data_IF_586548888084
#
_entry.id   IF_586548888084
#
_cell.length_a   1.000
_cell.length_b   1.000
_cell.length_c   1.000
_cell.angle_alpha   90.00
_cell.angle_beta   90.00
_cell.angle_gamma   90.00
#
_symmetry.space_group_name_H-M   'P 1'
#
loop_
_entity.id
_entity.type
_entity.pdbx_description
1 polymer ?
#
# COMPACT_ATOMS: atom_id res chain seq x y z
N UNK A 1 -26.70 -12.11 9.47
CA UNK A 1 -26.32 -13.53 9.03
C UNK A 1 -25.27 -14.16 9.65
N UNK A 2 -24.16 -13.75 10.12
CA UNK A 2 -22.97 -14.07 10.88
C UNK A 2 -23.91 -14.11 12.08
N UNK A 3 -24.04 -13.19 12.79
CA UNK A 3 -24.92 -13.31 13.92
C UNK A 3 -26.20 -14.76 14.14
N UNK A 4 -26.45 -14.73 13.22
CA UNK A 4 -27.13 -16.68 13.05
C UNK A 4 -26.37 -17.57 13.10
N UNK A 5 -25.18 -18.07 13.30
CA UNK A 5 -24.17 -18.92 13.05
C UNK A 5 -23.93 -19.36 12.00
N UNK A 6 -23.84 -18.60 10.71
CA UNK A 6 -23.21 -18.61 9.36
C UNK A 6 -21.48 -17.40 9.34
N UNK A 7 -21.10 -18.21 8.49
CA UNK A 7 -19.91 -18.07 7.76
C UNK A 7 -19.90 -17.16 6.68
N UNK A 8 -19.69 -15.83 6.36
CA UNK A 8 -20.11 -15.31 5.73
C UNK A 8 -18.38 -14.62 5.31
N UNK A 9 -18.25 -14.57 4.08
CA UNK A 9 -16.92 -14.12 3.23
C UNK A 9 -17.23 -13.57 2.18
N UNK A 10 -17.22 -12.31 1.93
CA UNK A 10 -17.15 -10.86 1.40
C UNK A 10 -16.01 -10.70 0.77
N UNK A 11 -15.92 -10.71 -0.64
CA UNK A 11 -14.83 -10.63 -1.42
C UNK A 11 -15.05 -9.03 -2.11
N UNK A 12 -13.97 -8.36 -1.51
CA UNK A 12 -14.31 -6.63 -2.06
C UNK A 12 -13.03 -6.18 -2.67
N UNK A 13 -12.48 -5.37 -3.50
CA UNK A 13 -11.38 -4.09 -3.52
C UNK A 13 -11.61 -3.39 -3.13
N UNK A 14 -12.93 -2.94 -2.87
CA UNK A 14 -12.78 -1.66 -1.71
C UNK A 14 -12.62 -1.66 0.28
N UNK A 15 -10.95 -1.71 -0.15
CA UNK A 15 -10.73 -1.31 1.52
C UNK A 15 -10.92 -0.87 2.81
N UNK A 16 -11.98 -0.24 2.40
CA UNK A 16 -12.26 0.78 3.14
C UNK A 16 -13.76 0.38 3.85
N UNK A 17 -14.43 -0.25 3.00
CA UNK A 17 -15.80 -0.97 3.39
C UNK A 17 -15.17 -2.44 3.93
N UNK A 18 -14.45 -3.18 3.69
CA UNK A 18 -14.08 -4.32 4.49
C UNK A 18 -13.78 -3.87 5.66
N UNK A 19 -12.82 -2.74 6.18
CA UNK A 19 -12.50 -2.69 7.50
C UNK A 19 -13.94 -2.23 8.89
N UNK A 20 -15.04 -1.87 8.23
CA UNK A 20 -16.11 -1.67 8.49
C UNK A 20 -16.78 -2.92 8.56
N UNK A 21 -17.09 -3.90 7.68
CA UNK A 21 -17.91 -4.70 7.56
C UNK A 21 -17.57 -5.97 7.92
N UNK A 22 -16.24 -6.43 8.51
CA UNK A 22 -16.11 -7.53 8.69
C UNK A 22 -15.14 -7.42 9.89
N UNK A 23 -15.04 -8.88 10.97
CA UNK A 23 -13.93 -8.62 11.92
C UNK A 23 -12.22 -8.93 11.74
N UNK A 24 -12.46 -9.79 10.46
CA UNK A 24 -11.39 -10.30 10.04
C UNK A 24 -10.81 -10.10 8.43
N UNK A 25 -9.85 -10.30 8.44
CA UNK A 25 -9.49 -9.47 6.62
C UNK A 25 -8.23 -10.75 6.47
N UNK A 26 -8.31 -11.10 5.47
CA UNK A 26 -7.30 -12.32 4.51
C UNK A 26 -6.89 -10.96 3.58
N UNK A 27 -5.69 -10.36 2.86
CA UNK A 27 -5.82 -10.19 1.61
C UNK A 27 -4.55 -11.54 0.81
N UNK A 28 -5.28 -11.31 -0.38
CA UNK A 28 -5.32 -12.16 -1.60
C UNK A 28 -4.17 -12.07 -2.61
N UNK A 29 -3.25 -11.93 -3.08
CA UNK A 29 -2.66 -11.85 -4.23
C UNK A 29 -1.98 -13.51 -4.48
N UNK A 30 -2.35 -13.62 -6.05
CA UNK A 30 -1.68 -14.20 -6.86
C UNK A 30 -2.35 -15.71 -6.14
N UNK A 31 -3.57 -16.22 -5.95
CA UNK A 31 -4.04 -17.31 -4.90
C UNK A 31 -3.21 -17.56 -3.97
N UNK A 32 -2.61 -17.03 -3.02
CA UNK A 32 -1.92 -17.26 -2.21
C UNK A 32 -2.61 -15.94 -0.82
N UNK A 33 -2.61 -16.15 0.68
CA UNK A 33 -2.68 -15.40 1.59
C UNK A 33 -1.73 -14.64 1.47
N UNK A 34 -1.69 -13.12 1.62
CA UNK A 34 -0.49 -12.29 1.61
C UNK A 34 -0.29 -11.93 3.34
N UNK A 35 -1.58 -11.79 3.65
CA UNK A 35 -1.90 -11.42 5.38
C UNK A 35 -3.12 -11.60 6.05
N UNK A 36 -3.23 -12.16 7.02
CA UNK A 36 -4.68 -12.40 7.69
C UNK A 36 -4.54 -11.90 9.06
N UNK A 37 -5.62 -10.84 9.38
CA UNK A 37 -5.18 -10.41 10.74
C UNK A 37 -7.37 -9.69 10.81
N UNK A 38 -7.25 -8.91 11.79
CA UNK A 38 -8.22 -7.86 12.25
C UNK A 38 -7.63 -6.75 11.79
N UNK A 39 -8.64 -5.37 11.28
CA UNK A 39 -8.09 -4.35 10.59
C UNK A 39 -7.53 -3.71 11.91
N UNK A 40 -7.68 -3.57 12.60
CA UNK A 40 -6.48 -3.10 13.93
C UNK A 40 -5.44 -4.14 14.30
N UNK A 41 -5.16 -5.18 13.73
CA UNK A 41 -3.94 -5.68 13.45
C UNK A 41 -3.17 -5.26 12.64
N UNK A 42 -3.60 -5.12 11.55
CA UNK A 42 -3.15 -5.59 10.20
C UNK A 42 -2.91 -3.18 10.48
N UNK A 43 -3.38 -2.76 11.07
CA UNK A 43 -2.85 -1.52 10.48
C UNK A 43 -1.98 -0.93 11.68
N UNK A 44 -1.44 -1.48 12.56
CA UNK A 44 -0.54 -1.53 13.78
C UNK A 44 0.35 -1.87 13.24
N UNK A 45 0.63 -2.65 11.95
CA UNK A 45 2.09 -2.50 11.14
C UNK A 45 2.56 -1.21 10.84
N UNK A 46 1.37 -0.62 10.32
CA UNK A 46 1.66 1.20 9.59
C UNK A 46 1.77 2.02 10.91
N UNK A 47 1.25 1.70 12.24
CA UNK A 47 0.49 2.57 12.96
C UNK A 47 1.70 3.83 13.25
N UNK A 48 2.93 3.83 12.89
CA UNK A 48 4.12 4.90 12.96
C UNK A 48 4.36 5.45 11.90
N UNK A 49 3.48 5.26 10.74
CA UNK A 49 3.62 5.50 9.29
C UNK A 49 2.35 6.71 9.50
N UNK A 50 2.97 7.63 8.12
CA UNK A 50 2.41 8.62 7.64
C UNK A 50 1.82 8.87 6.45
N UNK A 51 1.18 9.21 5.82
CA UNK A 51 0.67 9.33 3.99
C UNK A 51 0.67 10.75 3.97
N UNK A 52 1.50 10.94 2.86
CA UNK A 52 1.29 12.40 2.09
C UNK A 52 0.98 11.81 0.78
N UNK A 53 -0.69 12.99 0.55
CA UNK A 53 -0.80 12.74 -0.98
C UNK A 53 -0.56 14.47 -1.61
N UNK A 54 -0.45 14.71 -2.42
CA UNK A 54 0.13 15.56 -3.45
C UNK A 54 -1.20 15.62 -4.65
N UNK A 55 -1.40 16.32 -5.19
CA UNK A 55 -2.04 16.93 -6.56
C UNK A 55 -0.92 17.98 -7.17
N UNK A 56 -0.38 16.97 -8.36
CA UNK A 56 0.37 17.77 -9.21
C UNK A 56 -0.57 18.85 -10.27
N UNK A 57 0.15 19.96 -10.71
CA UNK A 57 0.08 21.23 -11.82
C UNK A 57 -0.13 20.37 -12.68
N UNK A 58 -1.37 20.85 -13.82
CA UNK A 58 -1.15 20.58 -14.97
C UNK A 58 -0.18 20.23 -15.90
N UNK A 59 0.38 19.60 -16.75
CA UNK A 59 2.03 19.45 -16.85
C UNK A 59 3.12 19.20 -15.97
N UNK A 60 3.11 19.36 -14.48
CA UNK A 60 4.10 19.57 -13.80
C UNK A 60 4.44 18.01 -13.89
N UNK A 61 5.78 17.51 -13.93
CA UNK A 61 6.77 16.18 -13.82
C UNK A 61 6.52 15.87 -11.91
N UNK A 62 5.92 14.38 -11.65
CA UNK A 62 6.18 14.38 -10.56
C UNK A 62 8.06 14.34 -10.54
N UNK A 63 8.55 14.81 -9.30
CA UNK A 63 9.26 15.27 -8.33
C UNK A 63 9.84 14.11 -7.33
N UNK A 64 10.70 13.24 -7.07
CA UNK A 64 11.10 12.62 -5.64
C UNK A 64 10.72 13.09 -4.41
N UNK A 65 10.57 12.42 -3.36
CA UNK A 65 10.67 12.98 -2.26
C UNK A 65 11.80 13.08 -1.53
N UNK A 66 12.49 14.05 -0.65
CA UNK A 66 13.75 14.12 -0.14
C UNK A 66 13.83 12.98 0.84
N UNK A 67 13.32 12.10 0.97
CA UNK A 67 12.89 10.56 1.66
C UNK A 67 12.55 9.72 0.91
N UNK A 68 12.96 8.01 1.13
CA UNK A 68 12.68 6.92 0.31
C UNK A 68 11.22 6.88 1.35
N UNK A 69 10.75 6.47 0.27
CA UNK A 69 8.77 6.11 0.65
C UNK A 69 8.85 4.97 1.13
N UNK A 70 7.97 4.34 1.94
CA UNK A 70 7.98 3.06 2.36
C UNK A 70 7.08 2.32 0.92
N UNK A 71 5.84 2.90 0.98
CA UNK A 71 5.02 2.66 0.19
C UNK A 71 5.16 4.17 -0.83
N UNK A 72 4.76 3.90 -2.71
CA UNK A 72 4.41 5.11 -3.50
C UNK A 72 3.92 4.33 -4.47
N UNK A 73 2.49 5.50 -4.91
CA UNK A 73 2.10 5.31 -5.79
C UNK A 73 1.19 6.72 -6.62
N UNK A 74 1.08 6.15 -7.69
CA UNK A 74 1.42 7.75 -8.69
C UNK A 74 0.17 7.64 -9.55
N UNK A 75 -0.95 8.24 -9.64
CA UNK A 75 -2.21 7.80 -10.64
C UNK A 75 -2.38 9.12 -11.29
N UNK A 76 -2.33 9.76 -12.46
CA UNK A 76 -2.41 10.90 -12.88
C UNK A 76 -1.63 12.03 -12.42
N UNK A 77 -2.70 13.02 -12.03
CA UNK A 77 -2.17 14.12 -11.10
C UNK A 77 -1.77 13.91 -9.72
N UNK A 78 -2.17 12.87 -9.08
CA UNK A 78 -2.01 12.33 -7.76
C UNK A 78 -1.11 11.69 -7.53
N UNK A 79 -0.10 11.98 -6.65
CA UNK A 79 0.86 10.81 -5.84
C UNK A 79 0.91 10.87 -4.42
N UNK A 80 0.92 9.47 -4.28
CA UNK A 80 1.06 9.04 -2.29
C UNK A 80 2.01 8.83 -1.99
N UNK A 81 2.20 9.28 -0.97
CA UNK A 81 3.81 8.27 -0.39
C UNK A 81 3.66 8.29 0.94
N UNK A 82 3.62 7.10 1.65
CA UNK A 82 3.93 6.85 2.93
C UNK A 82 5.46 6.39 3.45
N UNK A 83 5.52 6.30 4.87
CA UNK A 83 6.56 6.66 4.91
C UNK A 83 6.69 7.04 6.59
N UNK A 84 7.56 6.69 7.37
CA UNK A 84 7.88 6.75 8.68
C UNK A 84 7.90 8.46 9.48
N UNK A 85 6.92 8.64 10.56
CA UNK A 85 6.27 9.38 10.87
C UNK A 85 7.99 11.12 11.30
N UNK A 86 9.16 10.33 11.79
CA UNK A 86 10.17 11.08 12.12
C UNK A 86 10.48 11.75 10.96
N UNK A 87 10.09 11.64 9.59
CA UNK A 87 10.05 12.45 8.54
C UNK A 87 9.39 13.55 8.24
N UNK A 88 7.89 13.63 8.79
CA UNK A 88 7.27 14.41 8.88
C UNK A 88 7.70 16.01 7.96
N UNK A 89 8.62 16.12 9.37
CA UNK A 89 8.89 18.12 9.60
C UNK A 89 9.61 18.08 7.72
N UNK A 90 10.29 16.76 7.46
CA UNK A 90 11.54 17.32 5.94
C UNK A 90 10.40 17.34 4.61
N UNK A 91 8.82 16.36 4.92
CA UNK A 91 7.91 15.81 4.12
C UNK A 91 6.85 17.45 3.68
N UNK A 92 6.51 17.91 4.96
CA UNK A 92 5.86 18.98 5.20
C UNK A 92 6.33 20.40 4.32
N UNK A 93 8.50 20.48 4.62
CA UNK A 93 8.82 21.51 3.99
C UNK A 93 8.54 21.15 2.20
N UNK A 94 8.93 20.06 2.19
CA UNK A 94 9.21 19.64 0.72
C UNK A 94 7.74 20.07 0.11
N UNK A 95 6.79 19.68 0.45
CA UNK A 95 5.44 19.75 -0.13
C UNK A 95 5.19 20.95 0.14
N UNK A 96 5.17 21.84 0.79
CA UNK A 96 5.34 23.40 0.95
C UNK A 96 6.21 24.37 -0.49
N UNK A 97 7.35 23.75 -0.20
CA UNK A 97 8.13 24.34 -1.42
C UNK A 97 7.73 24.30 -2.97
N UNK A 98 7.04 22.77 -3.09
CA UNK A 98 6.76 22.47 -4.23
C UNK A 98 5.65 23.00 -4.63
N UNK A 99 4.37 23.56 -3.81
CA UNK A 99 3.55 24.53 -3.57
C UNK A 99 3.55 26.08 -3.65
N UNK A 100 4.66 26.58 -3.52
CA UNK A 100 5.47 27.69 -3.68
C UNK A 100 6.26 28.08 -4.96
N UNK A 101 6.68 27.07 -5.81
CA UNK A 101 7.14 26.66 -6.99
C UNK A 101 5.90 26.49 -7.91
N UNK A 102 5.14 26.55 -7.47
CA UNK A 102 3.57 26.19 -8.26
C UNK A 102 3.84 24.71 -9.17
N UNK A 103 4.15 23.96 -8.54
CA UNK A 103 4.53 22.50 -9.07
C UNK A 103 3.08 21.58 -8.35
N UNK A 104 2.75 21.57 -7.26
CA UNK A 104 1.39 21.19 -7.12
C UNK A 104 0.19 22.20 -6.45
N UNK A 105 -0.96 22.14 -7.19
CA UNK A 105 -2.70 22.50 -6.26
C UNK A 105 -2.01 22.90 -5.24
N UNK A 106 -2.60 21.25 -4.40
CA UNK A 106 -2.64 21.30 -2.95
C UNK A 106 -1.59 20.03 -2.23
N UNK A 107 -1.63 19.86 -1.22
CA UNK A 107 -0.98 18.32 -0.34
C UNK A 107 -1.86 18.24 0.91
N UNK A 108 -2.08 16.85 1.11
CA UNK A 108 -2.57 16.62 2.71
C UNK A 108 -1.94 15.42 3.25
N UNK A 109 -1.44 15.63 4.60
CA UNK A 109 -1.21 14.57 5.36
C UNK A 109 -2.35 14.41 6.12
N UNK A 110 -2.00 12.64 6.55
CA UNK A 110 -2.78 11.76 7.35
C UNK A 110 -2.17 10.76 7.67
N UNK A 111 -2.65 9.59 8.67
CA UNK A 111 -2.03 8.69 9.30
C UNK A 111 -2.08 7.63 8.14
N UNK A 112 -1.27 6.54 7.83
CA UNK A 112 -1.07 5.34 7.07
C UNK A 112 -2.31 4.66 7.43
N UNK A 113 -3.11 3.62 6.22
CA UNK A 113 -4.48 3.51 6.02
C UNK A 113 -4.04 1.87 5.59
N UNK A 114 -5.43 0.98 6.17
CA UNK A 114 -5.23 -0.05 5.28
C UNK A 114 -4.68 -0.43 3.85
N UNK A 115 -5.34 0.60 3.32
CA UNK A 115 -5.28 0.47 1.38
C UNK A 115 -4.22 0.96 1.51
N UNK A 116 -2.86 1.60 2.12
CA UNK A 116 -1.38 1.55 2.13
C UNK A 116 -0.65 0.35 2.01
N UNK A 117 -1.57 -0.22 3.29
CA UNK A 117 -0.78 -1.76 3.73
C UNK A 117 -0.99 -2.43 2.23
N UNK A 118 -2.09 -2.46 2.10
CA UNK A 118 -2.28 -3.49 0.50
C UNK A 118 -1.90 -2.82 -0.35
N UNK A 119 -1.47 -1.59 -0.71
CA UNK A 119 -0.91 -1.41 -2.07
C UNK A 119 0.54 -1.59 -1.49
N UNK A 120 1.46 -1.78 -0.41
CA UNK A 120 2.54 -2.21 -0.21
C UNK A 120 2.86 -3.31 -0.21
N UNK A 121 1.71 -4.38 0.27
CA UNK A 121 1.99 -5.78 -0.15
C UNK A 121 1.86 -6.28 -1.18
N UNK A 122 0.99 -5.66 -2.51
CA UNK A 122 1.06 -6.15 -3.39
C UNK A 122 2.34 -5.62 -4.35
N UNK A 123 2.43 -4.63 -4.22
CA UNK A 123 3.53 -3.68 -4.47
C UNK A 123 4.88 -4.79 -4.32
N UNK A 124 4.78 -5.26 -3.17
CA UNK A 124 6.19 -6.04 -2.92
C UNK A 124 6.32 -7.39 -3.55
N UNK A 125 4.84 -8.13 -3.80
CA UNK A 125 4.44 -8.92 -4.18
C UNK A 125 5.10 -9.06 -6.38
N UNK A 126 4.44 -8.27 -6.72
CA UNK A 126 4.94 -7.62 -8.16
C UNK A 126 6.85 -7.61 -8.01
N UNK A 127 8.05 -7.43 -7.42
CA UNK A 127 8.90 -7.50 -7.62
C UNK A 127 9.54 -8.69 -7.06
N UNK A 128 8.74 -9.44 -6.97
CA UNK A 128 9.72 -11.05 -6.25
C UNK A 128 9.55 -11.98 -7.38
N UNK A 129 8.46 -11.53 -8.69
CA UNK A 129 8.26 -12.96 -9.75
C UNK A 129 9.35 -12.74 -10.77
N UNK A 130 10.75 -12.24 -10.22
CA UNK A 130 11.37 -12.78 -11.84
C UNK A 130 12.28 -13.08 -11.23
N UNK A 131 12.49 -14.53 -10.24
CA UNK A 131 13.20 -15.06 -10.26
C UNK A 131 12.58 -16.71 -9.51
N UNK A 132 11.99 -17.66 -10.37
CA UNK A 132 12.90 -19.27 -11.03
C UNK A 132 12.36 -19.69 -11.78
N UNK A 133 12.66 -19.75 -12.90
CA UNK A 133 12.10 -20.61 -13.97
C UNK A 133 13.59 -21.61 -14.02
N UNK A 134 13.16 -22.68 -13.90
CA UNK A 134 13.19 -24.01 -14.03
C UNK A 134 14.66 -24.84 -13.85
N UNK A 135 14.15 -25.31 -13.05
CA UNK A 135 15.58 -26.86 -12.89
C UNK A 135 14.69 -28.24 -12.59
N UNK A 136 14.01 -28.65 -13.72
CA UNK A 136 13.43 -29.99 -13.94
C UNK A 136 14.74 -31.29 -13.17
N UNK A 137 14.40 -31.55 -11.95
CA UNK A 137 15.19 -32.55 -11.59
C UNK A 137 14.65 -33.84 -12.03
N UNK A 138 15.51 -34.47 -13.10
CA UNK A 138 15.63 -35.61 -13.79
C UNK A 138 15.44 -36.61 -12.65
N UNK A 139 14.27 -37.19 -12.44
CA UNK A 139 14.58 -38.33 -11.48
C UNK A 139 15.45 -39.58 -11.94
N UNK A 140 15.68 -40.21 -11.18
CA UNK A 140 16.65 -41.47 -11.37
C UNK A 140 15.94 -42.83 -10.99
N UNK A 141 15.81 -43.64 -11.67
CA UNK A 141 16.64 -45.22 -11.69
C UNK A 141 15.67 -45.78 -12.75
N UNK A 142 16.73 -46.94 -13.39
CA UNK A 142 16.90 -48.35 -13.69
C UNK A 142 15.61 -49.48 -12.94
N UNK A 143 15.14 -50.01 -13.57
CA UNK A 143 16.26 -51.40 -13.96
C UNK A 143 16.70 -51.64 -15.02
#
# INVERSE_FOLDING_TARGET
>A
LADAGCTVVLVTHNVTEAERAVDRIAILDEGKVAAIGTPASLKHDVADEVRLELVWENGASAVTPPVEPSVSATSGRRSRFTMHQQHLGALVAWAQQLRGDGLIEEFSIGPATLEDVYIDLVGRLDVGDEAVVGEEASDARVP
#
